data_IF_270332699187
#
_entry.id   IF_270332699187
#
_cell.length_a   1.000
_cell.length_b   1.000
_cell.length_c   1.000
_cell.angle_alpha   90.00
_cell.angle_beta   90.00
_cell.angle_gamma   90.00
#
_symmetry.space_group_name_H-M   'P 1'
#
loop_
_entity.id
_entity.type
_entity.pdbx_description
1 polymer ?
#
# COMPACT_ATOMS: atom_id res chain seq x y z
N UNK A 1 10.62 34.54 18.76
CA UNK A 1 10.89 33.92 17.74
C UNK A 1 9.74 34.18 15.95
N UNK A 2 10.53 34.34 15.00
CA UNK A 2 10.52 34.99 14.19
C UNK A 2 9.53 33.91 13.69
N UNK A 3 8.35 34.06 12.91
CA UNK A 3 7.29 33.12 12.40
C UNK A 3 7.40 32.20 11.59
N UNK A 4 8.90 32.26 10.70
CA UNK A 4 9.43 31.50 10.06
C UNK A 4 10.66 30.48 10.62
N UNK A 5 10.74 30.78 11.88
CA UNK A 5 11.70 29.94 12.35
C UNK A 5 10.43 29.09 13.37
N UNK A 6 9.85 29.46 13.74
CA UNK A 6 8.44 28.25 14.23
C UNK A 6 7.71 27.62 12.94
N UNK A 7 7.69 28.08 11.99
CA UNK A 7 7.19 26.90 10.90
C UNK A 7 8.33 26.14 10.11
N UNK A 8 9.74 26.68 10.50
CA UNK A 8 10.92 25.66 10.22
C UNK A 8 10.73 24.58 11.26
N UNK A 9 10.35 24.77 12.20
CA UNK A 9 10.60 24.13 13.70
C UNK A 9 9.32 23.45 13.26
N UNK A 10 8.18 22.98 12.66
CA UNK A 10 7.22 22.53 12.88
C UNK A 10 7.09 21.43 11.59
N UNK A 11 7.71 22.03 10.12
CA UNK A 11 8.38 21.35 9.28
C UNK A 11 9.09 20.16 9.21
N UNK A 12 10.29 20.61 10.39
CA UNK A 12 11.01 19.88 10.69
C UNK A 12 11.09 18.39 11.70
N UNK A 13 9.79 18.71 12.35
CA UNK A 13 9.02 18.36 13.52
C UNK A 13 8.29 17.27 12.89
N UNK A 14 7.55 17.30 11.71
CA UNK A 14 6.85 16.69 10.60
C UNK A 14 7.67 15.81 10.05
N UNK A 15 8.76 16.58 9.38
CA UNK A 15 10.12 15.33 8.49
C UNK A 15 10.32 14.02 9.46
N UNK A 16 11.12 14.51 10.35
CA UNK A 16 11.29 13.67 11.71
C UNK A 16 10.46 12.29 11.99
N UNK A 17 8.98 12.87 12.57
CA UNK A 17 8.42 12.21 12.99
C UNK A 17 7.55 11.19 12.19
N UNK A 18 7.35 11.47 11.16
CA UNK A 18 6.13 11.05 10.03
C UNK A 18 6.58 10.62 8.74
N UNK A 19 7.93 11.76 8.08
CA UNK A 19 8.03 11.01 7.22
C UNK A 19 9.46 10.37 6.62
N UNK A 20 10.03 10.70 8.08
CA UNK A 20 11.36 9.78 7.42
C UNK A 20 10.94 8.25 7.52
N UNK A 21 10.47 8.13 8.37
CA UNK A 21 10.35 6.17 8.29
C UNK A 21 9.65 5.62 7.36
N UNK A 22 8.45 6.34 6.62
CA UNK A 22 8.17 5.96 5.83
C UNK A 22 8.77 6.18 4.23
N UNK A 23 9.83 7.24 4.08
CA UNK A 23 10.85 7.76 2.99
C UNK A 23 11.91 6.42 2.84
N UNK A 24 12.28 5.77 4.34
CA UNK A 24 13.50 4.88 4.20
C UNK A 24 12.72 3.81 3.55
N UNK A 25 11.63 3.02 3.80
CA UNK A 25 11.23 2.00 3.50
C UNK A 25 10.70 1.82 1.92
N UNK A 26 10.41 2.90 1.06
CA UNK A 26 10.27 3.07 0.12
C UNK A 26 11.16 2.77 -1.01
N UNK A 27 12.31 2.08 -0.39
CA UNK A 27 13.38 2.02 -1.51
C UNK A 27 13.25 0.33 -2.01
N UNK A 28 12.20 -0.39 -1.12
CA UNK A 28 11.55 -1.72 -1.70
C UNK A 28 10.32 -1.50 -2.35
N UNK A 29 10.13 -1.75 -3.26
CA UNK A 29 9.02 -2.06 -4.06
C UNK A 29 7.58 -2.54 -4.15
N UNK A 30 8.29 -3.73 -2.78
CA UNK A 30 7.48 -4.40 -2.33
C UNK A 30 6.84 -3.63 -0.75
N UNK A 31 7.24 -2.93 -0.51
CA UNK A 31 6.85 -2.01 0.54
C UNK A 31 6.15 -0.83 0.26
N UNK A 32 6.14 -0.20 -1.07
CA UNK A 32 5.21 0.88 -1.17
C UNK A 32 4.17 1.09 -1.06
N UNK A 33 2.94 -0.04 -1.70
CA UNK A 33 2.04 0.06 -1.75
C UNK A 33 1.10 0.45 -0.18
N UNK A 34 1.85 -0.87 0.46
CA UNK A 34 0.96 -0.57 2.46
C UNK A 34 1.87 0.32 3.05
N UNK A 35 2.92 0.73 2.86
CA UNK A 35 3.27 1.66 2.93
C UNK A 35 2.93 3.46 3.06
N UNK A 36 2.64 3.31 2.19
CA UNK A 36 1.49 4.57 1.03
C UNK A 36 0.26 4.79 2.04
N UNK A 37 -0.10 3.53 2.00
CA UNK A 37 -1.52 3.48 2.46
C UNK A 37 -1.65 3.48 3.89
N UNK A 38 -0.28 3.00 4.84
CA UNK A 38 0.39 3.99 6.56
C UNK A 38 -0.02 5.42 6.11
N UNK A 39 0.58 5.80 5.58
CA UNK A 39 1.23 7.70 5.48
C UNK A 39 0.12 7.70 4.76
N UNK A 40 -0.57 7.96 4.77
CA UNK A 40 -2.14 8.11 4.19
C UNK A 40 -3.30 7.88 6.02
N UNK A 41 -2.69 6.89 6.61
CA UNK A 41 -3.86 7.00 7.86
C UNK A 41 -2.84 7.86 8.73
N UNK A 42 -2.11 7.71 8.44
CA UNK A 42 -0.88 8.48 9.82
C UNK A 42 -1.58 10.03 9.79
N UNK A 43 -1.51 10.50 8.36
CA UNK A 43 -1.70 11.77 8.16
C UNK A 43 -3.12 12.39 8.18
N UNK A 44 -3.97 11.04 8.01
CA UNK A 44 -5.53 11.52 8.67
C UNK A 44 -5.64 11.42 10.00
N UNK A 45 -4.81 10.71 10.88
CA UNK A 45 -5.12 10.99 12.14
C UNK A 45 -4.32 11.97 13.04
N UNK A 46 -2.75 12.71 11.75
CA UNK A 46 -2.29 13.85 12.08
C UNK A 46 -3.27 15.29 12.05
N UNK A 47 -4.06 15.11 11.04
CA UNK A 47 -5.16 16.51 11.21
C UNK A 47 -5.61 16.88 12.28
N UNK A 48 -5.65 16.00 13.38
CA UNK A 48 -5.70 16.58 14.95
C UNK A 48 -4.74 17.27 15.68
N UNK A 49 -3.48 17.26 14.95
CA UNK A 49 -2.35 17.54 15.59
C UNK A 49 -2.58 19.21 15.07
N UNK A 50 -2.08 18.89 13.53
CA UNK A 50 -1.90 19.96 12.51
C UNK A 50 -2.66 19.35 10.99
N UNK A 51 -3.98 20.11 11.00
CA UNK A 51 -4.43 20.00 10.01
C UNK A 51 -4.08 20.85 8.53
N UNK A 52 -3.25 21.87 8.85
CA UNK A 52 -2.76 22.54 7.81
C UNK A 52 -1.52 21.32 7.12
N UNK A 53 -0.65 21.19 7.78
CA UNK A 53 0.50 19.85 7.31
C UNK A 53 0.18 18.77 6.95
N UNK A 54 -1.22 18.49 7.41
CA UNK A 54 -1.63 17.20 7.10
C UNK A 54 -2.40 16.77 5.59
N UNK A 55 -3.07 18.27 5.51
CA UNK A 55 -3.88 18.38 4.43
C UNK A 55 -2.94 18.52 2.57
N UNK A 56 -1.73 19.00 3.63
CA UNK A 56 -1.00 19.59 1.89
C UNK A 56 -0.26 18.44 1.86
N UNK A 57 -0.15 17.66 3.01
CA UNK A 57 0.91 16.16 2.46
C UNK A 57 0.10 15.26 1.89
N UNK A 58 -1.07 14.86 2.23
CA UNK A 58 -2.09 14.19 2.02
C UNK A 58 -2.77 14.64 0.23
N UNK A 59 -2.51 16.23 -0.04
CA UNK A 59 -2.52 16.18 -1.35
C UNK A 59 -1.61 15.67 -2.07
N UNK A 60 -0.21 16.13 -1.36
CA UNK A 60 0.82 16.14 -2.34
C UNK A 60 0.67 14.47 -2.55
N UNK A 61 1.29 13.68 -1.48
CA UNK A 61 1.06 12.42 -2.07
C UNK A 61 0.29 11.46 -2.40
N UNK A 62 -1.37 12.29 -2.33
CA UNK A 62 -2.80 11.63 -4.00
C UNK A 62 -2.26 11.81 -4.82
N UNK A 63 -1.22 12.99 -5.12
CA UNK A 63 -0.37 13.03 -6.89
C UNK A 63 0.13 11.66 -7.45
N UNK A 64 1.08 11.17 -6.16
CA UNK A 64 1.77 10.02 -6.07
C UNK A 64 1.09 8.60 -6.05
N UNK A 65 -0.04 8.66 -5.90
CA UNK A 65 -0.70 7.12 -6.06
C UNK A 65 -1.24 6.81 -6.76
N UNK A 66 -1.14 7.30 -7.95
CA UNK A 66 -1.22 6.72 -9.67
C UNK A 66 -0.89 5.62 -9.44
N UNK A 67 -0.14 5.17 -8.65
CA UNK A 67 0.43 3.62 -9.29
C UNK A 67 0.15 2.53 -8.31
N UNK A 68 -0.77 3.09 -7.76
CA UNK A 68 -1.50 2.23 -6.70
C UNK A 68 -2.96 1.41 -7.23
N UNK A 69 -2.38 0.58 -8.33
CA UNK A 69 -3.28 -0.07 -8.56
C UNK A 69 -3.48 -1.28 -7.87
N UNK A 70 -4.32 -2.05 -8.69
CA UNK A 70 -4.52 -3.61 -8.17
C UNK A 70 -3.28 -4.41 -8.18
N UNK A 71 -3.03 -4.42 -9.48
CA UNK A 71 -1.43 -4.71 -10.19
C UNK A 71 -0.78 -4.89 -9.11
N UNK A 72 -0.37 -3.92 -8.43
CA UNK A 72 0.98 -3.21 -7.74
C UNK A 72 0.61 -3.40 -6.40
N UNK A 73 -0.65 -3.31 -6.26
CA UNK A 73 -0.83 -3.72 -4.67
C UNK A 73 -0.80 -5.34 -4.08
N UNK A 74 -0.64 -5.93 -4.79
CA UNK A 74 -0.34 -7.72 -4.58
C UNK A 74 1.08 -7.62 -4.07
N UNK A 75 1.92 -6.70 -4.88
CA UNK A 75 3.37 -6.95 -4.13
C UNK A 75 3.38 -6.53 -2.39
N UNK A 76 2.43 -6.09 -1.82
CA UNK A 76 2.51 -6.17 -0.05
C UNK A 76 2.52 -7.50 0.11
N UNK A 77 1.89 -8.25 -0.24
CA UNK A 77 2.35 -9.74 0.03
C UNK A 77 3.71 -10.38 0.53
N UNK A 78 4.70 -9.79 0.09
CA UNK A 78 6.25 -9.62 0.10
C UNK A 78 6.69 -8.36 1.08
N UNK A 79 5.97 -7.81 1.62
CA UNK A 79 6.00 -6.75 2.84
C UNK A 79 5.89 -7.60 4.04
N UNK A 80 6.75 -7.49 5.10
CA UNK A 80 7.08 -7.83 6.47
C UNK A 80 6.41 -7.07 7.41
N UNK A 81 5.70 -5.90 7.12
CA UNK A 81 5.27 -5.44 8.09
C UNK A 81 3.51 -5.67 7.72
N UNK A 82 3.04 -5.98 6.74
CA UNK A 82 1.52 -6.44 6.41
C UNK A 82 1.36 -7.94 7.39
N UNK A 83 0.58 -7.89 8.54
CA UNK A 83 0.26 -8.76 9.07
C UNK A 83 -0.45 -9.83 8.24
N UNK A 84 -0.41 -11.07 8.81
CA UNK A 84 -0.89 -12.58 8.45
C UNK A 84 -2.91 -12.56 7.79
N UNK A 85 -3.40 -12.14 9.02
CA UNK A 85 -4.64 -12.01 8.87
C UNK A 85 -5.09 -10.28 7.58
N UNK A 86 -4.61 -10.29 7.10
CA UNK A 86 -4.48 -9.07 5.86
C UNK A 86 -3.99 -9.79 4.65
N UNK A 87 -2.85 -10.55 4.63
CA UNK A 87 -2.48 -11.42 3.66
C UNK A 87 -3.33 -12.68 3.30
N UNK A 88 -4.07 -12.92 3.90
CA UNK A 88 -5.44 -14.62 3.98
C UNK A 88 -6.16 -13.10 3.30
N UNK A 89 -6.67 -12.54 3.43
CA UNK A 89 -7.49 -11.61 2.95
C UNK A 89 -7.15 -11.22 1.72
N UNK A 90 -6.04 -11.20 1.33
CA UNK A 90 -5.34 -10.93 -0.19
C UNK A 90 -5.60 -11.33 -0.96
N UNK A 91 -4.88 -12.38 -0.72
CA UNK A 91 -5.05 -14.01 -1.03
C UNK A 91 -6.70 -14.09 -1.75
N UNK A 92 -7.22 -14.29 -0.83
CA UNK A 92 -9.09 -14.52 -1.17
C UNK A 92 -9.47 -13.55 -2.12
N UNK A 93 -9.42 -12.18 -2.29
CA UNK A 93 -9.72 -11.19 -3.19
C UNK A 93 -8.88 -11.84 -4.49
N UNK A 94 -7.65 -12.34 -4.53
CA UNK A 94 -6.90 -12.76 -5.62
C UNK A 94 -7.61 -13.88 -6.90
N UNK A 95 -8.43 -14.83 -5.21
CA UNK A 95 -8.99 -15.79 -6.11
C UNK A 95 -10.43 -15.80 -6.09
N UNK A 96 -11.05 -14.89 -5.65
CA UNK A 96 -12.51 -14.21 -5.76
C UNK A 96 -12.76 -14.35 -7.43
N UNK A 97 -13.15 -15.24 -8.32
CA UNK A 97 -13.24 -15.22 -9.68
C UNK A 97 -13.88 -14.27 -10.07
N UNK A 98 -15.79 -14.66 -9.31
CA UNK A 98 -16.94 -14.35 -9.77
C UNK A 98 -17.66 -13.53 -9.84
N UNK A 99 -17.38 -12.28 -8.80
CA UNK A 99 -18.24 -11.23 -8.35
C UNK A 99 -17.75 -9.95 -9.36
N UNK A 100 -16.48 -10.00 -9.57
CA UNK A 100 -15.66 -8.52 -10.24
C UNK A 100 -15.79 -8.70 -11.43
N UNK A 101 -15.74 -9.81 -12.26
CA UNK A 101 -16.36 -9.27 -13.80
C UNK A 101 -17.31 -8.55 -13.97
N UNK A 102 -18.83 -8.55 -13.68
CA UNK A 102 -19.66 -7.81 -13.43
C UNK A 102 -19.71 -6.23 -12.77
N UNK A 103 -18.56 -5.66 -12.38
CA UNK A 103 -19.04 -4.37 -11.24
C UNK A 103 -16.86 -4.04 -12.16
N UNK A 104 -16.59 -4.54 -12.68
CA UNK A 104 -15.57 -3.70 -13.52
C UNK A 104 -15.46 -2.83 -14.24
N UNK A 105 -16.48 -3.21 -15.04
CA UNK A 105 -17.45 -2.07 -16.14
C UNK A 105 -17.21 -0.57 -15.98
N UNK A 106 -17.83 -0.23 -14.57
CA UNK A 106 -18.05 1.00 -13.93
C UNK A 106 -17.27 1.67 -13.38
N UNK A 107 -15.71 0.91 -12.35
CA UNK A 107 -15.31 2.42 -11.73
C UNK A 107 -13.62 2.55 -12.21
N UNK A 108 -13.28 2.87 -13.34
CA UNK A 108 -12.25 3.53 -13.82
C UNK A 108 -12.14 5.06 -13.37
N UNK A 109 -13.30 5.66 -12.76
CA UNK A 109 -13.30 7.13 -12.63
C UNK A 109 -12.26 7.14 -11.05
N UNK A 110 -11.29 7.89 -11.24
CA UNK A 110 -10.41 8.36 -10.15
C UNK A 110 -11.22 8.48 -8.88
N UNK A 111 -11.07 7.30 -8.20
CA UNK A 111 -11.92 7.47 -6.50
C UNK A 111 -11.25 8.69 -5.69
N UNK A 112 -11.73 9.46 -5.33
CA UNK A 112 -11.59 10.48 -4.38
C UNK A 112 -10.54 10.25 -3.29
N UNK A 113 -9.32 11.25 -3.38
CA UNK A 113 -7.98 10.76 -2.57
C UNK A 113 -9.06 10.46 -1.02
N UNK A 114 -9.59 10.94 -0.14
CA UNK A 114 -10.37 10.86 0.94
C UNK A 114 -10.91 9.19 0.85
N UNK A 115 -11.13 8.27 -0.37
CA UNK A 115 -11.84 7.34 -0.16
C UNK A 115 -10.46 6.45 0.18
N UNK A 116 -9.55 6.64 -0.43
CA UNK A 116 -8.07 5.84 -0.33
C UNK A 116 -7.64 5.84 1.57
N UNK A 117 -7.77 6.80 2.11
CA UNK A 117 -6.83 6.38 3.05
C UNK A 117 -7.84 6.04 4.25
N UNK A 118 -9.42 5.11 3.84
CA UNK A 118 -9.72 4.46 4.91
C UNK A 118 -9.57 3.25 4.45
N UNK A 119 -8.89 2.87 3.32
CA UNK A 119 -9.00 1.31 2.74
C UNK A 119 -7.75 0.54 3.16
N UNK A 120 -8.38 -0.81 3.58
CA UNK A 120 -7.47 -1.72 4.02
C UNK A 120 -7.01 -2.28 2.28
N UNK A 121 -5.29 -2.66 2.55
CA UNK A 121 -4.81 -2.66 1.06
C UNK A 121 -5.72 -4.40 0.20
N UNK A 122 -5.12 -4.98 1.29
CA UNK A 122 -6.67 -6.04 0.54
C UNK A 122 -7.65 -6.26 -0.14
N UNK A 123 -8.38 -4.24 -0.23
CA UNK A 123 -9.63 -3.75 -0.84
C UNK A 123 -9.25 -3.06 -2.04
N UNK A 124 -7.67 -3.40 -2.53
CA UNK A 124 -6.98 -2.87 -3.78
C UNK A 124 -6.84 -4.68 -4.46
N UNK A 125 -7.00 -5.36 -3.76
CA UNK A 125 -6.87 -6.69 -4.39
C UNK A 125 -8.05 -7.35 -5.44
N UNK A 126 -7.29 -7.71 -6.79
CA UNK A 126 -8.48 -8.39 -7.56
C UNK A 126 -7.79 -9.45 -8.44
N UNK A 127 -8.83 -10.15 -9.59
CA UNK A 127 -8.54 -11.00 -10.19
C UNK A 127 -7.08 -10.65 -11.37
N UNK A 128 -7.24 -9.10 -11.47
CA UNK A 128 -6.37 -8.92 -12.43
C UNK A 128 -4.85 -8.69 -11.80
N UNK A 129 -5.03 -8.48 -10.52
CA UNK A 129 -3.31 -8.55 -9.99
C UNK A 129 -2.56 -9.70 -10.39
N UNK A 130 -3.42 -10.93 -10.72
CA UNK A 130 -2.85 -12.02 -11.16
C UNK A 130 -1.52 -11.56 -12.50
N UNK A 131 -2.37 -10.66 -13.46
CA UNK A 131 -0.98 -9.84 -14.29
C UNK A 131 0.31 -9.66 -14.12
N UNK A 132 0.37 -9.28 -13.09
CA UNK A 132 1.83 -9.05 -12.28
C UNK A 132 2.59 -10.06 -12.25
N UNK A 133 1.98 -11.26 -11.07
CA UNK A 133 2.53 -12.58 -11.44
C UNK A 133 2.83 -13.47 -12.88
N UNK A 134 2.13 -12.67 -13.77
CA UNK A 134 2.59 -13.56 -14.79
C UNK A 134 3.55 -12.91 -15.27
N UNK A 135 3.58 -11.54 -15.46
CA UNK A 135 4.23 -10.68 -16.27
C UNK A 135 6.04 -10.78 -15.48
N UNK A 136 6.07 -11.10 -14.19
CA UNK A 136 7.28 -11.45 -13.58
C UNK A 136 7.68 -12.96 -13.68
N UNK A 137 6.96 -13.77 -14.02
CA UNK A 137 7.11 -14.99 -14.68
C UNK A 137 6.99 -15.64 -13.04
N UNK A 138 6.22 -14.93 -11.85
CA UNK A 138 6.53 -15.71 -10.41
C UNK A 138 5.87 -16.70 -10.29
N UNK A 139 6.10 -17.98 -9.97
CA UNK A 139 4.99 -18.80 -9.14
C UNK A 139 4.11 -18.92 -8.52
N UNK A 140 2.75 -19.15 -8.14
CA UNK A 140 1.93 -18.28 -7.57
C UNK A 140 1.07 -19.12 -6.33
N UNK A 141 2.01 -20.61 -6.69
CA UNK A 141 1.33 -21.54 -6.48
C UNK A 141 2.09 -21.83 -4.53
N UNK A 142 2.60 -21.41 -4.04
CA UNK A 142 2.98 -20.89 -2.48
C UNK A 142 1.77 -20.00 -1.84
N UNK A 143 1.17 -19.50 -2.85
CA UNK A 143 -0.32 -18.80 -2.39
C UNK A 143 -1.11 -19.63 -1.70
N UNK A 144 -1.73 -20.63 -1.61
CA UNK A 144 -2.54 -21.64 -1.84
C UNK A 144 -2.27 -22.23 -0.28
N UNK A 145 -1.02 -21.86 -0.07
CA UNK A 145 -0.65 -22.59 1.50
C UNK A 145 -1.01 -21.98 2.23
N UNK A 146 -0.97 -21.46 3.57
CA UNK A 146 -0.86 -20.85 4.94
C UNK A 146 0.22 -19.58 4.58
N UNK A 147 -0.37 -17.99 5.11
CA UNK A 147 0.36 -17.42 4.81
C UNK A 147 2.20 -17.13 5.93
N UNK A 148 1.45 -18.29 7.10
CA UNK A 148 2.64 -18.49 8.19
C UNK A 148 3.85 -19.73 7.68
N UNK A 149 3.26 -20.47 6.67
CA UNK A 149 4.24 -21.45 6.13
C UNK A 149 4.81 -20.63 4.70
N UNK A 150 4.90 -19.49 4.36
CA UNK A 150 5.56 -18.36 3.18
C UNK A 150 7.27 -18.66 3.24
N UNK A 151 7.36 -18.42 4.71
CA UNK A 151 8.70 -17.61 4.96
C UNK A 151 9.53 -19.02 5.07
N UNK A 152 9.13 -20.41 5.02
CA UNK A 152 10.00 -21.81 5.00
C UNK A 152 10.02 -22.27 3.67
N UNK A 153 8.83 -21.73 2.48
CA UNK A 153 8.40 -21.97 1.23
C UNK A 153 9.65 -21.40 0.18
N UNK A 154 10.07 -22.88 -0.27
CA UNK A 154 11.09 -22.18 -1.48
C UNK A 154 10.96 -21.51 -2.72
N UNK A 155 9.64 -21.75 -3.22
CA UNK A 155 8.55 -20.89 -4.33
C UNK A 155 8.73 -19.75 -3.99
N UNK A 156 7.75 -19.35 -3.13
CA UNK A 156 8.04 -17.96 -1.73
C UNK A 156 9.09 -17.08 -1.97
N UNK A 157 10.11 -17.65 -1.23
CA UNK A 157 11.38 -16.99 -1.24
C UNK A 157 11.96 -16.61 -2.84
N UNK A 158 11.80 -17.47 -3.72
CA UNK A 158 12.20 -17.36 -5.26
C UNK A 158 11.61 -15.93 -5.57
N UNK A 159 10.07 -16.13 -5.58
CA UNK A 159 9.10 -15.19 -6.07
C UNK A 159 9.55 -13.85 -5.42
N UNK A 160 9.79 -14.12 -3.80
CA UNK A 160 10.41 -12.62 -2.78
C UNK A 160 11.54 -11.98 -3.45
N UNK A 161 13.14 -12.93 -4.18
CA UNK A 161 13.51 -12.43 -4.67
C UNK A 161 13.49 -11.37 -5.69
N UNK A 162 12.93 -12.09 -6.99
CA UNK A 162 12.26 -10.92 -7.96
C UNK A 162 11.81 -10.02 -7.68
N UNK A 163 11.32 -9.68 -6.98
CA UNK A 163 10.15 -8.28 -6.71
C UNK A 163 10.97 -7.48 -4.95
#
# INVERSE_FOLDING_TARGET
MSKDKAALLDVGLFIMTSYVKPWLKYILAVKAPYQDLCLLKLMKAYEKIDKSIAKVTLRKIGRHLWYLTDEVSVLSLFDDDVNQETKVKMVENLTKRIYQLMVNITSHRRKNFAVHCMKNIYSFISVRSNSLFNCLKINDSSLHQCPTMWSNNASFQEARKKV
#
